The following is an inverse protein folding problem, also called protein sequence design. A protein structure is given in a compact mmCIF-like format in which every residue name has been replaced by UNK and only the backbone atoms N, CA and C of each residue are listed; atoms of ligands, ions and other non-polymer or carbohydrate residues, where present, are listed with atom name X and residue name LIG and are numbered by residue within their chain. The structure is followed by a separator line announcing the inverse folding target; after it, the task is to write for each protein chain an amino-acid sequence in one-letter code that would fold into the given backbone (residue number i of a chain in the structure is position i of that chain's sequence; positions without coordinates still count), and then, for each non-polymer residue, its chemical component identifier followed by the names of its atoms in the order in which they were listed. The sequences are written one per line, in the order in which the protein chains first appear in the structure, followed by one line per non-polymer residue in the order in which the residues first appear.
data_IF_807841357506
#
_entry.id   IF_807841357506
#
_cell.length_a   1.000
_cell.length_b   1.000
_cell.length_c   1.000
_cell.angle_alpha   90.00
_cell.angle_beta   90.00
_cell.angle_gamma   90.00
#
_symmetry.space_group_name_H-M   'P 1'
#
loop_
_entity.id
_entity.type
_entity.pdbx_description
1 polymer ?
#
# COMPACT_ATOMS: atom_id res chain seq x y z
N UNK A 1 9.50 12.76 23.07
CA UNK A 1 10.64 12.94 22.13
C UNK A 1 10.44 13.95 21.51
N UNK A 2 9.31 14.30 20.50
CA UNK A 2 8.92 15.68 19.72
C UNK A 2 9.42 16.84 20.11
N UNK A 3 9.01 17.25 21.29
CA UNK A 3 9.68 18.69 21.82
C UNK A 3 11.11 18.92 21.59
N UNK A 4 11.69 17.71 21.93
CA UNK A 4 12.95 17.62 22.44
C UNK A 4 13.85 17.62 20.78
N UNK A 5 13.16 17.13 20.28
CA UNK A 5 13.48 17.10 18.65
C UNK A 5 13.52 18.84 17.75
N UNK A 6 12.10 18.56 18.53
CA UNK A 6 11.76 20.42 17.65
C UNK A 6 12.92 21.52 18.32
N UNK A 7 12.74 21.23 19.33
CA UNK A 7 13.78 22.49 20.06
C UNK A 7 14.91 22.63 19.93
N UNK A 8 15.53 21.11 19.62
CA UNK A 8 17.11 20.73 18.73
C UNK A 8 17.15 22.03 17.68
N UNK A 9 16.27 21.65 16.58
CA UNK A 9 16.60 22.56 15.36
C UNK A 9 16.07 24.27 15.70
N UNK A 10 15.67 24.91 16.47
CA UNK A 10 15.12 26.03 17.19
C UNK A 10 16.41 26.51 17.84
N UNK A 11 17.19 25.26 18.72
CA UNK A 11 18.15 26.03 19.19
C UNK A 11 19.71 26.34 17.95
N UNK A 12 19.32 25.68 16.95
CA UNK A 12 20.97 25.48 15.77
C UNK A 12 20.47 26.26 14.86
N UNK A 13 18.86 26.88 14.38
CA UNK A 13 18.02 28.04 14.15
C UNK A 13 18.42 29.45 14.97
N UNK A 14 18.36 29.20 16.14
CA UNK A 14 18.68 30.35 16.74
C UNK A 14 20.36 30.89 16.69
N UNK A 15 20.84 30.22 17.56
CA UNK A 15 22.96 30.02 16.84
C UNK A 15 23.01 31.13 15.45
N UNK A 16 22.55 30.41 14.98
CA UNK A 16 22.56 30.87 13.27
C UNK A 16 21.77 32.56 13.14
N UNK A 17 21.41 33.27 14.05
CA UNK A 17 20.72 34.08 13.64
C UNK A 17 19.17 34.04 12.98
N UNK A 18 18.75 33.14 13.01
CA UNK A 18 17.06 32.74 12.03
C UNK A 18 16.18 31.99 13.27
N UNK A 19 16.37 32.96 14.56
CA UNK A 19 15.43 32.37 15.86
C UNK A 19 14.10 32.39 15.61
N UNK A 20 13.72 33.16 14.39
CA UNK A 20 12.16 34.09 14.19
C UNK A 20 11.76 33.29 13.02
N UNK A 21 12.18 32.39 12.35
CA UNK A 21 12.24 31.42 11.18
C UNK A 21 10.73 30.63 11.08
N UNK A 22 9.48 30.69 10.57
CA UNK A 22 8.75 30.14 11.04
C UNK A 22 9.18 28.21 10.43
N UNK A 23 8.69 27.19 10.68
CA UNK A 23 8.87 25.96 10.64
C UNK A 23 7.50 25.26 10.66
N UNK A 24 7.48 24.19 10.21
CA UNK A 24 6.60 23.15 9.63
C UNK A 24 6.93 21.69 9.43
N UNK A 25 6.26 21.15 10.43
CA UNK A 25 6.83 19.86 10.70
C UNK A 25 6.81 18.73 9.29
N UNK A 26 7.34 18.20 8.51
CA UNK A 26 7.04 17.86 7.09
C UNK A 26 6.46 16.45 7.48
N UNK A 27 7.22 16.13 8.21
CA UNK A 27 7.02 14.55 8.27
C UNK A 27 6.86 14.21 9.79
N UNK A 28 6.09 13.55 10.49
CA UNK A 28 5.42 12.85 11.52
C UNK A 28 4.82 11.79 11.61
N UNK A 29 5.37 10.84 12.11
CA UNK A 29 3.93 9.58 12.47
C UNK A 29 5.16 8.23 13.25
N UNK A 30 4.17 7.48 12.65
CA UNK A 30 5.22 5.88 13.74
C UNK A 30 4.68 4.75 12.59
N UNK A 31 5.67 3.55 11.93
CA UNK A 31 4.98 2.82 11.31
C UNK A 31 4.32 1.69 12.11
N UNK A 32 3.34 0.73 11.60
CA UNK A 32 2.56 -0.01 12.04
C UNK A 32 3.18 -1.61 11.89
N UNK A 33 4.08 -2.07 11.07
CA UNK A 33 4.45 -3.13 11.25
C UNK A 33 6.35 -3.37 10.57
N UNK A 34 6.74 -5.10 10.02
CA UNK A 34 8.05 -4.53 8.85
C UNK A 34 9.26 -4.35 10.33
N UNK A 35 8.64 -4.39 11.45
CA UNK A 35 9.91 -3.69 13.01
C UNK A 35 9.51 -4.50 14.02
N UNK A 36 9.86 -5.24 14.62
CA UNK A 36 9.24 -5.48 16.67
C UNK A 36 8.80 -4.11 16.98
N UNK A 37 9.04 -3.12 16.91
CA UNK A 37 8.77 -1.77 17.68
C UNK A 37 7.57 -1.30 16.91
N UNK A 38 7.66 -1.51 15.51
CA UNK A 38 6.18 -1.13 14.62
C UNK A 38 5.12 -2.14 14.40
N UNK A 39 4.31 -1.14 15.30
CA UNK A 39 2.81 -1.74 15.62
C UNK A 39 2.09 -1.13 15.25
N UNK A 40 0.55 -1.25 15.36
CA UNK A 40 -0.42 -0.74 15.10
C UNK A 40 -1.13 -0.10 16.79
N UNK A 41 -0.61 -1.09 17.72
CA UNK A 41 -0.95 -0.15 19.22
C UNK A 41 0.24 0.95 19.28
N UNK A 42 1.45 0.90 19.33
CA UNK A 42 2.74 2.05 19.24
C UNK A 42 1.89 2.70 18.30
N UNK A 43 1.96 2.40 17.05
CA UNK A 43 1.66 3.62 15.81
C UNK A 43 0.48 4.63 16.53
N UNK A 44 -0.42 3.74 17.18
CA UNK A 44 -1.60 4.76 17.69
C UNK A 44 -1.26 5.24 18.52
N UNK A 45 -0.77 4.52 19.30
CA UNK A 45 0.01 5.67 20.74
C UNK A 45 0.71 7.28 20.58
N UNK A 46 1.63 6.70 19.61
CA UNK A 46 2.74 7.90 19.03
C UNK A 46 1.31 8.90 18.53
N UNK A 47 0.93 8.43 17.54
CA UNK A 47 0.04 9.68 16.52
C UNK A 47 -0.62 10.12 17.39
N UNK A 48 -1.59 9.50 18.43
CA UNK A 48 -2.91 10.29 19.21
C UNK A 48 -2.46 11.30 20.09
N UNK A 49 -1.27 10.53 20.70
CA UNK A 49 -0.58 11.65 21.79
C UNK A 49 0.20 12.91 20.70
N UNK A 50 0.43 12.74 19.72
CA UNK A 50 0.83 13.61 19.21
C UNK A 50 0.04 14.88 18.77
N UNK A 51 -1.38 14.19 18.26
CA UNK A 51 -2.63 15.06 17.67
C UNK A 51 -2.74 15.81 19.24
N UNK A 52 -2.59 14.96 20.01
CA UNK A 52 -3.19 15.85 21.57
C UNK A 52 -2.57 16.88 21.74
N UNK A 53 -0.70 16.55 21.78
CA UNK A 53 0.18 17.63 21.71
C UNK A 53 -0.29 19.08 21.16
N UNK A 54 -0.30 18.72 20.05
CA UNK A 54 -0.54 19.74 19.01
C UNK A 54 -1.67 20.53 19.16
N UNK A 55 -3.04 20.04 19.67
CA UNK A 55 -4.30 20.73 19.75
C UNK A 55 -4.80 21.21 21.05
N UNK A 56 -3.43 21.08 22.14
CA UNK A 56 -3.43 22.07 23.02
C UNK A 56 -2.76 23.31 22.63
N UNK A 57 -2.47 24.09 21.51
CA UNK A 57 -1.34 24.90 21.53
C UNK A 57 -0.31 25.43 22.11
N UNK A 58 -0.01 24.78 22.81
CA UNK A 58 0.66 24.64 23.94
C UNK A 58 2.78 25.03 23.31
N UNK A 59 2.52 24.11 22.38
CA UNK A 59 4.22 24.29 21.49
C UNK A 59 5.21 23.75 22.50
N UNK A 60 5.92 23.94 22.00
CA UNK A 60 7.45 23.57 22.88
C UNK A 60 7.98 24.21 23.95
N UNK A 61 8.86 23.51 24.77
CA UNK A 61 9.70 24.36 25.67
C UNK A 61 10.34 25.61 25.20
N UNK A 62 11.31 25.76 23.95
CA UNK A 62 11.77 26.80 22.81
C UNK A 62 10.95 27.84 22.09
N UNK A 63 9.81 27.23 22.28
CA UNK A 63 9.08 27.56 20.93
C UNK A 63 7.59 27.93 21.15
N UNK A 64 7.13 28.79 22.00
CA UNK A 64 5.77 28.50 22.59
C UNK A 64 5.03 28.49 21.49
N UNK A 65 3.43 28.05 21.45
CA UNK A 65 2.53 28.27 20.69
C UNK A 65 2.45 27.07 19.49
N UNK A 66 1.44 27.76 18.83
CA UNK A 66 0.86 26.73 17.69
C UNK A 66 1.67 25.71 16.76
N UNK A 67 2.05 24.82 16.34
CA UNK A 67 2.85 23.90 15.46
C UNK A 67 2.16 23.20 14.29
N UNK A 68 2.49 23.73 13.03
CA UNK A 68 1.97 23.36 11.99
C UNK A 68 2.97 21.88 11.88
N UNK A 69 2.16 20.83 10.95
CA UNK A 69 2.62 19.52 10.92
C UNK A 69 1.92 18.97 10.06
N UNK A 70 2.42 17.64 8.98
CA UNK A 70 1.91 16.83 8.16
C UNK A 70 2.00 15.09 9.25
N UNK A 71 0.75 14.91 9.56
CA UNK A 71 1.17 13.15 9.12
C UNK A 71 1.24 12.62 8.35
N UNK A 72 2.93 11.35 8.33
CA UNK A 72 3.31 10.94 7.91
C UNK A 72 3.17 9.47 8.23
N UNK A 73 2.20 8.67 7.73
CA UNK A 73 1.30 9.07 6.08
C UNK A 73 -0.23 8.20 5.99
N UNK A 74 -0.85 8.96 4.81
CA UNK A 74 -1.88 8.22 4.64
C UNK A 74 -1.88 6.98 4.51
N UNK A 75 -1.59 6.45 3.37
CA UNK A 75 -1.57 5.12 3.56
C UNK A 75 -0.43 4.49 3.05
N UNK A 76 -0.18 2.81 3.30
CA UNK A 76 0.80 2.00 3.35
C UNK A 76 1.22 2.24 1.45
N UNK A 77 2.68 2.23 1.45
CA UNK A 77 3.19 2.63 -0.14
C UNK A 77 4.21 1.10 0.12
N UNK A 78 3.77 -0.18 -0.54
CA UNK A 78 4.33 -1.50 -0.93
C UNK A 78 5.03 -0.97 -1.89
N UNK A 79 5.92 -0.29 -2.76
CA UNK A 79 6.98 -0.13 -3.65
C UNK A 79 7.89 0.97 -2.89
N UNK A 80 7.45 1.47 -1.72
CA UNK A 80 8.64 2.15 -1.48
C UNK A 80 10.15 2.01 -0.88
N UNK A 81 10.84 2.31 -0.96
CA UNK A 81 11.87 2.26 -0.49
C UNK A 81 12.77 0.99 0.59
N UNK A 82 13.01 0.09 1.34
CA UNK A 82 13.33 -0.46 2.57
C UNK A 82 14.40 -0.35 2.61
N UNK A 83 15.49 -0.04 1.83
CA UNK A 83 17.25 0.60 2.21
C UNK A 83 17.34 1.26 3.70
N UNK A 84 16.03 2.01 4.72
CA UNK A 84 16.02 2.25 6.11
C UNK A 84 15.79 0.96 6.86
N UNK A 85 14.84 0.34 5.85
CA UNK A 85 14.05 -0.66 6.91
C UNK A 85 12.69 -1.27 6.13
N UNK A 86 12.51 -2.79 6.84
CA UNK A 86 11.37 -3.06 6.25
C UNK A 86 10.22 -2.00 6.71
N UNK A 87 9.99 -1.39 8.14
CA UNK A 87 9.20 -0.64 8.21
C UNK A 87 8.64 0.39 7.74
N UNK A 88 9.66 1.22 6.61
CA UNK A 88 9.30 2.13 5.43
C UNK A 88 8.01 1.84 4.66
N UNK A 89 7.19 0.62 4.41
CA UNK A 89 6.37 0.57 3.41
C UNK A 89 5.17 0.58 4.57
N UNK A 90 5.03 0.88 5.77
CA UNK A 90 4.03 0.75 6.98
C UNK A 90 3.68 1.89 7.92
N UNK A 91 4.16 3.08 7.46
CA UNK A 91 3.55 4.30 7.84
C UNK A 91 2.09 4.76 8.14
N UNK A 92 1.52 4.45 6.83
CA UNK A 92 0.29 4.37 6.72
C UNK A 92 -0.81 4.23 8.07
N UNK A 93 -1.18 5.63 8.26
CA UNK A 93 -2.98 5.53 9.46
C UNK A 93 -3.77 4.69 8.32
N UNK A 94 -3.90 4.24 7.23
CA UNK A 94 -4.84 3.54 6.73
C UNK A 94 -3.51 2.19 5.98
N UNK A 95 -4.02 1.42 5.43
CA UNK A 95 -3.91 0.34 4.50
C UNK A 95 -3.74 1.26 2.71
N UNK A 96 -3.34 0.30 1.90
CA UNK A 96 -3.30 0.39 0.37
C UNK A 96 -4.96 0.70 0.04
N UNK A 97 -5.80 0.13 0.94
CA UNK A 97 -7.34 -0.12 0.04
C UNK A 97 -8.14 0.90 1.26
N UNK A 98 -7.54 1.56 2.26
CA UNK A 98 -8.40 2.80 2.82
C UNK A 98 -8.97 2.22 3.91
N UNK A 99 -8.58 0.76 4.52
CA UNK A 99 -8.76 0.77 6.04
C UNK A 99 -8.00 1.19 6.93
N UNK A 100 -8.64 1.72 8.15
CA UNK A 100 -8.17 2.23 8.91
C UNK A 100 -7.50 1.59 10.21
N UNK A 101 -6.06 1.32 10.33
CA UNK A 101 -5.02 0.13 10.83
C UNK A 101 -4.84 0.63 12.46
N UNK A 102 -5.48 1.50 12.81
CA UNK A 102 -5.92 2.17 14.30
C UNK A 102 -7.27 3.51 14.28
N UNK A 103 -7.95 3.43 15.46
CA UNK A 103 -8.41 4.39 15.83
C UNK A 103 -7.80 5.64 15.91
N UNK A 104 -8.00 6.83 15.18
CA UNK A 104 -7.58 8.14 15.46
C UNK A 104 -8.67 9.55 15.61
N UNK A 105 -8.16 10.19 16.35
CA UNK A 105 -9.31 11.77 16.49
C UNK A 105 -8.26 12.64 16.49
N UNK A 106 -8.93 13.46 15.07
CA UNK A 106 -7.85 14.20 14.65
C UNK A 106 -8.46 15.78 15.68
N UNK A 107 -8.79 15.39 16.79
CA UNK A 107 -8.89 16.67 17.92
C UNK A 107 -10.58 17.54 17.68
N UNK A 108 -11.06 17.30 16.48
CA UNK A 108 -12.12 17.91 16.15
C UNK A 108 -13.65 17.45 16.47
N UNK A 109 -14.77 17.66 17.11
CA UNK A 109 -15.91 16.74 17.70
C UNK A 109 -16.54 16.11 16.22
N UNK A 110 -16.65 14.54 16.59
CA UNK A 110 -17.05 13.70 15.46
C UNK A 110 -15.64 13.22 14.11
N UNK A 111 -14.60 13.78 14.15
CA UNK A 111 -14.01 13.55 13.75
C UNK A 111 -13.04 12.42 13.41
N UNK A 112 -13.62 11.03 13.56
CA UNK A 112 -12.98 9.78 13.34
C UNK A 112 -12.39 9.46 12.39
N UNK A 113 -11.53 8.35 11.94
CA UNK A 113 -10.88 7.98 10.99
C UNK A 113 -12.26 7.06 10.04
N UNK A 114 -12.64 7.00 9.38
CA UNK A 114 -12.93 6.34 8.27
C UNK A 114 -12.35 5.55 7.18
N UNK A 115 -13.11 4.35 7.11
CA UNK A 115 -12.81 3.54 6.15
C UNK A 115 -13.49 3.83 4.49
N UNK A 116 -12.33 3.90 3.58
CA UNK A 116 -12.85 4.57 2.74
C UNK A 116 -14.05 3.60 1.63
N UNK A 117 -14.93 3.86 0.97
CA UNK A 117 -15.80 2.86 0.18
C UNK A 117 -16.09 2.99 -0.99
N UNK A 118 -16.37 1.66 -1.79
CA UNK A 118 -16.52 1.94 -3.06
C UNK A 118 -15.24 1.86 -4.01
N UNK A 119 -14.13 0.89 -2.65
CA UNK A 119 -13.00 0.17 -3.14
C UNK A 119 -13.47 -1.14 -4.06
N UNK A 120 -13.22 -1.52 -5.04
CA UNK A 120 -12.91 -2.91 -6.15
C UNK A 120 -11.95 -3.36 -5.95
N UNK A 121 -12.02 -5.03 -5.74
CA UNK A 121 -10.77 -5.44 -5.77
C UNK A 121 -10.88 -6.50 -7.07
N UNK A 122 -9.69 -7.35 -6.69
CA UNK A 122 -9.37 -8.04 -7.90
C UNK A 122 -10.30 -9.10 -7.22
N UNK A 123 -10.44 -10.14 -8.24
CA UNK A 123 -10.93 -11.40 -7.93
C UNK A 123 -10.47 -11.98 -6.40
N UNK A 124 -11.55 -12.58 -5.58
CA UNK A 124 -11.37 -13.55 -4.47
C UNK A 124 -10.67 -14.52 -4.37
N UNK A 125 -9.14 -14.68 -5.06
CA UNK A 125 -8.32 -16.12 -5.77
C UNK A 125 -6.69 -14.91 -5.08
N UNK A 126 -5.92 -16.31 -4.35
CA UNK A 126 -4.66 -16.06 -3.47
C UNK A 126 -3.99 -17.52 -4.50
N UNK A 127 -2.74 -16.94 -4.87
CA UNK A 127 -1.61 -17.66 -5.26
C UNK A 127 -0.66 -18.22 -3.66
N UNK A 128 -0.41 -19.96 -3.61
CA UNK A 128 -0.16 -20.46 -2.64
C UNK A 128 0.87 -21.70 -3.20
N UNK A 129 1.33 -21.82 -2.22
CA UNK A 129 2.68 -23.01 -2.76
C UNK A 129 1.88 -24.32 -2.24
N UNK A 130 2.03 -25.24 -3.66
CA UNK A 130 1.06 -25.93 -4.15
C UNK A 130 1.44 -27.23 -2.48
N UNK A 131 0.47 -28.13 -2.11
CA UNK A 131 0.86 -28.77 -1.10
C UNK A 131 1.92 -30.54 -1.21
N UNK A 132 1.71 -30.44 -2.28
CA UNK A 132 2.83 -31.47 -3.01
C UNK A 132 3.89 -30.78 -2.99
N UNK A 133 5.06 -29.99 -3.03
CA UNK A 133 5.95 -29.37 -3.18
C UNK A 133 6.44 -30.07 -1.91
N UNK A 134 7.83 -30.32 -1.76
CA UNK A 134 8.87 -30.58 -0.75
C UNK A 134 9.48 -28.90 -0.30
N UNK A 135 9.34 -29.09 0.93
CA UNK A 135 9.80 -28.03 1.51
C UNK A 135 11.65 -28.16 1.67
N UNK A 136 11.95 -29.13 0.86
CA UNK A 136 13.17 -29.34 0.87
C UNK A 136 14.00 -29.29 0.15
N UNK A 137 13.24 -28.69 -1.05
CA UNK A 137 13.58 -28.27 -2.69
C UNK A 137 14.64 -27.58 -2.65
N UNK A 138 15.71 -27.53 -3.42
CA UNK A 138 17.26 -26.73 -2.95
C UNK A 138 16.79 -25.70 -3.56
N UNK A 139 15.80 -25.75 -5.07
CA UNK A 139 14.97 -24.94 -6.13
C UNK A 139 14.09 -23.90 -5.19
N UNK A 140 13.81 -23.95 -3.87
CA UNK A 140 12.20 -23.31 -3.61
C UNK A 140 12.44 -22.34 -2.33
N UNK A 141 13.88 -21.92 -2.63
CA UNK A 141 14.43 -20.57 -1.91
C UNK A 141 14.48 -19.31 -3.10
N UNK A 142 15.31 -20.12 -4.06
CA UNK A 142 15.37 -19.05 -5.25
C UNK A 142 13.74 -18.41 -5.97
N UNK A 143 12.82 -19.30 -5.92
CA UNK A 143 11.69 -18.85 -6.23
C UNK A 143 11.20 -17.77 -4.75
N UNK A 144 10.90 -18.10 -3.85
CA UNK A 144 10.64 -16.99 -3.08
C UNK A 144 11.91 -15.97 -3.15
N UNK A 145 12.98 -15.80 -2.99
CA UNK A 145 13.66 -14.94 -3.20
C UNK A 145 13.02 -13.92 -5.01
N UNK A 146 13.05 -14.69 -5.72
CA UNK A 146 12.15 -13.96 -6.94
C UNK A 146 11.17 -13.03 -6.84
N UNK A 147 10.15 -13.66 -5.79
CA UNK A 147 8.77 -13.18 -5.37
C UNK A 147 9.10 -11.98 -4.65
N UNK A 148 9.93 -11.82 -3.41
CA UNK A 148 10.27 -10.92 -2.57
C UNK A 148 11.06 -9.95 -3.06
N UNK A 149 12.17 -10.07 -4.35
CA UNK A 149 12.53 -9.09 -5.24
C UNK A 149 11.79 -8.18 -5.67
N UNK A 150 10.28 -8.82 -5.99
CA UNK A 150 9.68 -7.84 -6.82
C UNK A 150 8.19 -7.61 -6.39
N UNK A 151 8.06 -7.51 -5.25
CA UNK A 151 7.16 -7.82 -4.47
C UNK A 151 6.98 -7.28 -3.22
N UNK A 152 5.97 -6.98 -2.00
CA UNK A 152 6.28 -6.50 -1.03
C UNK A 152 6.03 -7.87 0.36
N UNK A 153 7.10 -8.04 0.44
CA UNK A 153 7.66 -9.39 1.70
C UNK A 153 7.65 -9.11 3.35
N UNK A 154 8.13 -7.52 3.38
CA UNK A 154 8.39 -6.86 4.89
C UNK A 154 7.91 -7.16 5.77
N UNK A 155 6.63 -7.52 5.63
CA UNK A 155 5.74 -8.18 6.69
C UNK A 155 5.94 -9.49 7.36
N UNK A 156 6.62 -10.48 6.69
CA UNK A 156 7.79 -11.58 7.30
C UNK A 156 8.24 -11.39 8.08
N UNK A 157 9.15 -10.49 8.41
CA UNK A 157 10.14 -10.19 9.09
C UNK A 157 9.94 -10.67 11.04
N UNK A 158 10.79 -11.04 11.47
CA UNK A 158 11.18 -11.19 12.88
C UNK A 158 9.86 -10.91 13.96
N UNK A 159 8.92 -10.53 14.56
CA UNK A 159 7.97 -9.91 15.61
C UNK A 159 7.34 -8.94 14.65
N UNK A 160 7.01 -9.41 13.25
CA UNK A 160 6.15 -8.44 12.25
C UNK A 160 4.51 -8.96 12.25
N UNK A 161 3.72 -8.34 11.42
CA UNK A 161 2.18 -8.84 11.94
C UNK A 161 1.96 -10.58 10.86
N UNK A 162 2.96 -11.49 10.07
CA UNK A 162 3.49 -12.30 8.89
C UNK A 162 4.94 -12.93 9.87
N UNK A 163 5.20 -12.69 10.85
CA UNK A 163 6.58 -13.29 11.32
C UNK A 163 6.65 -14.65 12.20
N UNK A 164 5.10 -15.05 12.45
CA UNK A 164 4.73 -16.37 12.83
C UNK A 164 4.31 -17.45 12.00
N UNK A 165 4.43 -16.79 10.95
CA UNK A 165 4.19 -18.05 9.72
C UNK A 165 4.78 -19.02 9.43
N UNK A 166 3.91 -20.04 9.64
CA UNK A 166 5.00 -21.53 9.16
C UNK A 166 5.77 -21.39 8.17
N UNK A 167 6.33 -22.68 7.44
CA UNK A 167 7.45 -22.18 6.59
C UNK A 167 6.37 -22.60 4.38
N UNK A 168 5.64 -22.81 5.14
CA UNK A 168 4.50 -23.06 3.53
C UNK A 168 3.90 -21.77 3.49
N UNK A 169 3.27 -21.20 4.67
CA UNK A 169 2.62 -20.37 4.62
C UNK A 169 3.28 -18.85 4.20
N UNK A 170 4.67 -18.75 4.91
CA UNK A 170 5.45 -17.80 5.06
C UNK A 170 5.70 -17.60 3.27
N UNK A 171 6.14 -18.99 2.23
CA UNK A 171 6.07 -18.94 1.09
C UNK A 171 4.85 -18.13 0.14
N UNK A 172 3.84 -18.86 0.92
CA UNK A 172 2.84 -18.52 0.24
C UNK A 172 2.24 -17.18 0.56
N UNK A 173 2.61 -16.46 1.87
CA UNK A 173 2.39 -15.04 1.55
C UNK A 173 3.30 -14.15 0.34
N UNK A 174 4.57 -14.88 -0.23
CA UNK A 174 5.54 -14.18 -1.11
C UNK A 174 5.10 -14.40 -1.77
N UNK A 175 4.43 -15.49 -2.39
CA UNK A 175 4.08 -16.05 -3.77
C UNK A 175 2.85 -15.30 -4.18
N UNK A 176 1.50 -14.99 -3.09
CA UNK A 176 0.44 -13.66 -2.88
C UNK A 176 0.60 -12.61 -3.61
N UNK A 177 1.61 -11.96 -2.39
CA UNK A 177 2.30 -10.57 -2.55
C UNK A 177 2.46 -10.27 -4.44
N UNK A 178 3.67 -11.11 -4.83
CA UNK A 178 3.62 -11.13 -6.73
C UNK A 178 2.41 -11.40 -7.04
N UNK A 179 1.75 -12.55 -6.76
CA UNK A 179 0.92 -12.83 -7.47
C UNK A 179 0.00 -11.20 -7.85
N UNK A 180 -0.49 -10.67 -7.15
CA UNK A 180 -1.72 -9.43 -6.46
C UNK A 180 -0.77 -8.53 -7.41
N UNK A 181 0.31 -8.03 -6.90
CA UNK A 181 1.02 -7.49 -7.71
C UNK A 181 1.12 -6.98 -9.12
N UNK A 182 0.80 -8.21 -9.58
CA UNK A 182 1.10 -8.21 -11.14
C UNK A 182 -0.54 -8.72 -11.26
N UNK A 183 -1.38 -8.05 -11.27
CA UNK A 183 -2.96 -8.05 -11.59
C UNK A 183 -3.41 -9.53 -11.29
N UNK A 184 -3.22 -10.58 -10.55
CA UNK A 184 -3.19 -11.54 -10.69
C UNK A 184 -3.60 -12.88 -11.87
N UNK A 185 -1.99 -11.78 -12.80
CA UNK A 185 -2.00 -13.09 -14.09
C UNK A 185 -1.65 -14.80 -13.57
N UNK A 186 -1.99 -15.30 -14.74
CA UNK A 186 -2.03 -16.86 -14.34
C UNK A 186 -0.32 -17.06 -13.92
N UNK A 187 0.48 -16.93 -15.32
CA UNK A 187 1.86 -16.56 -15.01
C UNK A 187 2.00 -16.61 -14.29
N UNK A 188 1.77 -15.15 -13.24
CA UNK A 188 2.43 -14.81 -12.17
C UNK A 188 2.10 -15.83 -10.83
N UNK A 189 1.36 -16.84 -10.88
CA UNK A 189 0.92 -17.56 -9.73
C UNK A 189 2.10 -19.23 -10.36
N UNK A 190 2.56 -19.25 -11.35
CA UNK A 190 3.48 -20.04 -11.84
C UNK A 190 4.42 -20.76 -10.94
N UNK A 191 5.27 -19.54 -10.72
CA UNK A 191 6.94 -20.24 -9.88
C UNK A 191 7.57 -21.26 -10.40
N UNK A 192 7.73 -21.75 -11.97
CA UNK A 192 8.30 -22.96 -11.88
C UNK A 192 7.24 -24.22 -11.58
N UNK A 193 5.76 -24.16 -11.30
CA UNK A 193 5.05 -25.17 -11.02
C UNK A 193 4.87 -25.41 -9.38
N UNK A 194 5.52 -24.51 -8.83
CA UNK A 194 5.55 -24.79 -7.44
C UNK A 194 4.31 -23.78 -6.72
N UNK A 195 3.53 -23.22 -7.59
CA UNK A 195 2.48 -22.73 -7.01
C UNK A 195 1.28 -23.33 -7.26
N UNK A 196 0.26 -22.89 -6.72
CA UNK A 196 -1.36 -22.91 -7.21
C UNK A 196 -2.14 -21.83 -6.90
N UNK A 197 -2.99 -21.67 -7.28
CA UNK A 197 -3.99 -20.69 -7.24
C UNK A 197 -5.47 -21.24 -5.89
N UNK A 198 -5.68 -20.71 -5.17
CA UNK A 198 -6.82 -20.85 -3.97
C UNK A 198 -7.72 -19.69 -3.89
N UNK A 199 -9.29 -20.60 -3.95
CA UNK A 199 -10.68 -19.30 -3.48
C UNK A 199 -10.60 -19.31 -1.55
N UNK A 200 -9.54 -20.05 -1.19
CA UNK A 200 -9.70 -20.04 0.22
C UNK A 200 -8.92 -18.96 0.88
N UNK A 201 -8.90 -18.21 1.44
CA UNK A 201 -8.18 -17.18 1.92
C UNK A 201 -7.10 -17.39 3.50
N UNK A 202 -5.89 -17.43 2.74
CA UNK A 202 -4.92 -18.03 3.58
C UNK A 202 -4.86 -17.27 4.81
N UNK A 203 -5.18 -16.09 5.01
CA UNK A 203 -4.77 -15.18 6.41
C UNK A 203 -4.99 -15.76 7.84
N UNK A 204 -3.81 -15.37 8.43
CA UNK A 204 -4.00 -16.02 9.96
C UNK A 204 -3.92 -15.20 11.36
N UNK A 205 -4.72 -15.06 12.08
CA UNK A 205 -4.05 -13.67 12.90
C UNK A 205 -3.80 -12.50 12.68
N UNK A 206 -2.79 -11.94 12.99
CA UNK A 206 -2.34 -10.45 12.26
C UNK A 206 -2.38 -10.50 10.86
N UNK A 207 -1.62 -11.72 10.53
CA UNK A 207 -1.23 -11.67 8.83
C UNK A 207 -2.13 -11.86 8.03
N UNK A 208 -2.48 -10.41 7.11
CA UNK A 208 -3.31 -10.31 5.64
C UNK A 208 -2.72 -10.82 4.66
N UNK A 209 -3.32 -11.69 3.93
CA UNK A 209 -3.22 -11.93 2.78
C UNK A 209 -3.92 -11.26 1.65
N UNK A 210 -3.41 -10.04 1.28
CA UNK A 210 -4.04 -9.12 0.45
C UNK A 210 -4.37 -9.23 -0.59
N UNK A 211 -5.72 -8.73 -1.09
CA UNK A 211 -5.76 -9.07 -2.62
C UNK A 211 -5.74 -7.48 -3.49
N UNK A 212 -5.23 -6.99 -4.22
CA UNK A 212 -4.80 -6.17 -5.06
C UNK A 212 -6.21 -5.05 -5.34
N UNK A 213 -6.27 -4.32 -4.96
CA UNK A 213 -7.85 -3.48 -5.67
C UNK A 213 -7.66 -3.22 -7.21
N UNK A 214 -9.00 -3.15 -7.78
CA UNK A 214 -8.89 -3.23 -9.25
C UNK A 214 -8.38 -1.50 -9.43
N UNK A 215 -7.41 -1.22 -10.55
CA UNK A 215 -7.11 -0.11 -10.50
C UNK A 215 -7.81 0.14 -12.06
N UNK A 216 -8.90 0.61 -12.05
CA UNK A 216 -9.49 1.21 -13.78
C UNK A 216 -8.53 1.73 -14.20
N UNK A 217 -7.98 1.19 -15.19
CA UNK A 217 -6.99 1.81 -16.32
C UNK A 217 -7.45 3.03 -16.59
N UNK A 218 -6.93 4.15 -16.34
CA UNK A 218 -7.89 5.40 -16.29
C UNK A 218 -7.88 5.10 -18.37
N UNK A 219 -8.87 5.09 -18.64
CA UNK A 219 -9.72 5.07 -19.96
C UNK A 219 -8.55 3.76 -20.62
N UNK A 220 -9.41 2.43 -20.65
CA UNK A 220 -9.49 1.78 -21.68
C UNK A 220 -10.63 2.43 -22.51
N UNK A 221 -9.57 3.11 -23.78
CA UNK A 221 -10.54 3.30 -25.05
C UNK A 221 -11.36 1.82 -25.35
N UNK A 222 -11.80 1.37 -24.94
CA UNK A 222 -12.45 0.80 -26.14
C UNK A 222 -13.01 1.01 -27.62
N UNK A 223 -11.98 0.87 -28.67
CA UNK A 223 -12.19 1.58 -29.98
C UNK A 223 -13.70 1.13 -30.15
N UNK A 224 -14.76 1.92 -30.42
CA UNK A 224 -16.00 1.52 -30.51
C UNK A 224 -16.30 0.76 -31.98
N UNK A 225 -16.16 -0.80 -31.90
CA UNK A 225 -15.99 -1.47 -33.38
C UNK A 225 -17.01 -0.97 -33.88
N UNK A 226 -16.58 0.17 -34.76
CA UNK A 226 -17.84 0.70 -36.00
C UNK A 226 -18.11 -0.39 -36.97
N UNK A 227 -19.11 -1.27 -36.85
CA UNK A 227 -19.72 -1.88 -37.91
C UNK A 227 -19.59 -1.51 -38.88
N UNK A 228 -18.80 -1.54 -39.54
CA UNK A 228 -18.42 -1.12 -41.02
C UNK A 228 -19.74 -1.87 -41.77
N UNK A 229 -20.65 -1.52 -42.03
CA UNK A 229 -21.70 -2.20 -42.59
C UNK A 229 -21.29 -1.85 -43.91
N UNK A 230 -20.88 -2.87 -44.30
CA UNK A 230 -20.31 -2.93 -45.86
C UNK A 230 -21.61 -2.75 -47.07
N UNK A 231 -22.67 -3.61 -46.31
CA UNK A 231 -23.81 -3.03 -47.37
C UNK A 231 -24.00 -1.68 -47.63
N UNK A 232 -24.16 -0.69 -46.75
CA UNK A 232 -24.17 0.53 -46.53
C UNK A 232 -23.28 1.41 -47.99
N UNK A 233 -21.72 0.88 -47.64
CA UNK A 233 -20.46 1.23 -48.36
C UNK A 233 -21.29 1.04 -50.25
N UNK A 234 -21.76 -0.63 -50.54
CA UNK A 234 -21.87 -0.89 -51.66
C UNK A 234 -23.18 -0.28 -52.52
N UNK A 235 -24.07 -0.31 -51.41
CA UNK A 235 -25.56 0.53 -51.90
C UNK A 235 -24.94 2.27 -52.68
N UNK A 236 -24.34 3.00 -51.74
CA UNK A 236 -23.87 4.13 -52.39
C UNK A 236 -22.95 3.87 -53.58
N UNK A 237 -22.02 3.34 -53.61
CA UNK A 237 -21.43 2.70 -54.71
C UNK A 237 -21.65 2.41 -56.13
N UNK A 238 -23.12 1.91 -56.04
CA UNK A 238 -23.81 1.66 -56.89
C UNK A 238 -25.07 2.52 -57.21
N UNK A 239 -25.27 3.16 -56.23
CA UNK A 239 -26.08 4.76 -56.19
C UNK A 239 -25.05 5.45 -57.11
N UNK A 240 -24.13 6.27 -57.14
CA UNK A 240 -23.13 7.13 -57.75
C UNK A 240 -22.75 6.01 -59.40
N UNK A 241 -22.84 4.60 -59.47
CA UNK A 241 -22.66 4.44 -60.98
C UNK A 241 -23.96 4.03 -61.26
N UNK A 242 -25.04 4.22 -61.18
CA UNK A 242 -26.13 4.15 -61.90
C UNK A 242 -26.40 5.85 -61.83
N UNK A 243 -25.32 6.81 -61.47
CA UNK A 243 -25.83 8.42 -61.59
C UNK A 243 -24.85 9.06 -62.48
N UNK A 244 -23.61 8.15 -62.91
CA UNK A 244 -22.85 8.42 -64.28
C UNK A 244 -22.96 8.23 -65.41
N UNK A 245 -24.19 7.31 -65.47
CA UNK A 245 -24.93 6.53 -67.05
C UNK A 245 -26.03 6.93 -67.28
N UNK A 246 -26.60 7.96 -67.07
CA UNK A 246 -27.62 8.53 -67.51
C UNK A 246 -27.28 10.01 -67.80
#
# INVERSE_FOLDING_TARGET
MFDANHDTLIWALKKNGYGNLPIVIGEIGWPTDGDMNANAQLAQRFNQGFMTHIATGQGTPMRPGPIDAYLFSLIDEDDKSIQPGNFERHWGIYTYDGIPKYQLNFGVPNSQIKRASGVKYLDKKWCVLKPTVSLDDPKLPDTVSYACARADCTSLGYRTSCGMLDTRSNISYAYNSFYQKNDQDDVACGFSGYATTTGQDPSTGTCRFGIMIEVDSAYSWKPRRVRSNYLLVLLLALVHLCVSSS
#
